data_IF_097440301883
#
_entry.id   IF_097440301883
#
_cell.length_a   1.000
_cell.length_b   1.000
_cell.length_c   1.000
_cell.angle_alpha   90.00
_cell.angle_beta   90.00
_cell.angle_gamma   90.00
#
_symmetry.space_group_name_H-M   'P 1'
#
loop_
_entity.id
_entity.type
_entity.pdbx_description
1 polymer ?
#
# COMPACT_ATOMS: atom_id res chain seq x y z
N UNK A 1 -15.03 11.83 -20.66
CA UNK A 1 -14.83 10.01 -19.97
C UNK A 1 -13.27 10.05 -19.25
N UNK A 2 -13.09 10.67 -17.72
CA UNK A 2 -11.77 10.71 -16.99
C UNK A 2 -12.11 10.22 -15.76
N UNK A 3 -13.12 10.26 -15.08
CA UNK A 3 -13.80 9.81 -13.97
C UNK A 3 -13.00 8.53 -13.76
N UNK A 4 -13.59 7.60 -14.79
CA UNK A 4 -13.63 6.27 -14.31
C UNK A 4 -12.03 5.63 -14.43
N UNK A 5 -11.17 6.10 -15.32
CA UNK A 5 -9.59 5.83 -14.94
C UNK A 5 -8.95 6.21 -13.51
N UNK A 6 -9.23 7.32 -13.25
CA UNK A 6 -8.82 7.83 -11.86
C UNK A 6 -9.27 6.80 -11.00
N UNK A 7 -10.54 6.82 -10.84
CA UNK A 7 -11.46 5.41 -9.99
C UNK A 7 -10.62 3.95 -10.05
N UNK A 8 -10.16 3.60 -11.40
CA UNK A 8 -9.73 2.62 -11.02
C UNK A 8 -8.14 2.43 -10.59
N UNK A 9 -7.55 3.62 -11.08
CA UNK A 9 -6.03 3.69 -10.79
C UNK A 9 -6.13 3.68 -8.80
N UNK A 10 -7.52 4.70 -8.37
CA UNK A 10 -7.18 3.96 -7.06
C UNK A 10 -7.56 3.06 -6.38
N UNK A 11 -8.52 2.53 -7.15
CA UNK A 11 -8.80 0.75 -6.55
C UNK A 11 -7.60 -0.23 -6.86
N UNK A 12 -6.70 0.00 -8.05
CA UNK A 12 -5.98 -0.73 -8.20
C UNK A 12 -4.67 -0.37 -7.21
N UNK A 13 -4.66 0.50 -6.44
CA UNK A 13 -3.47 0.86 -5.37
C UNK A 13 -3.84 0.34 -4.66
N UNK A 14 -5.13 0.31 -4.05
CA UNK A 14 -5.38 0.00 -2.13
C UNK A 14 -5.38 -1.67 -2.32
N UNK A 15 -5.66 -1.90 -3.70
CA UNK A 15 -5.70 -3.41 -4.35
C UNK A 15 -4.50 -3.98 -3.72
N UNK A 16 -3.08 -3.04 -4.75
CA UNK A 16 -1.95 -3.32 -4.47
C UNK A 16 -1.40 -3.53 -2.56
N UNK A 17 -1.54 -2.86 -1.99
CA UNK A 17 -0.95 -2.55 -0.68
C UNK A 17 -1.79 -3.73 -0.15
N UNK A 18 -3.28 -4.15 0.13
CA UNK A 18 -4.44 -5.05 1.03
C UNK A 18 -3.33 -6.53 0.33
N UNK A 19 -2.91 -6.31 -0.63
CA UNK A 19 -2.40 -8.10 -1.08
C UNK A 19 -0.79 -8.08 -0.91
N UNK A 20 -0.26 -6.68 -0.44
CA UNK A 20 1.06 -6.95 -0.17
C UNK A 20 1.62 -7.55 0.85
N UNK A 21 2.11 -9.00 0.77
CA UNK A 21 2.72 -9.38 2.13
C UNK A 21 3.93 -9.60 2.21
N UNK A 22 4.74 -9.38 3.22
CA UNK A 22 6.42 -9.69 3.49
C UNK A 22 6.81 -10.46 3.27
N UNK A 23 7.81 -11.27 1.99
CA UNK A 23 7.46 -12.27 1.72
C UNK A 23 8.84 -13.38 2.94
N UNK A 24 9.02 -14.31 3.34
CA UNK A 24 9.81 -14.63 4.03
C UNK A 24 11.53 -14.91 3.51
N UNK A 25 12.13 -14.23 3.99
CA UNK A 25 13.27 -13.84 3.56
C UNK A 25 13.77 -12.72 2.91
N UNK A 26 12.64 -11.95 3.06
CA UNK A 26 12.66 -10.11 2.23
C UNK A 26 13.27 -9.67 3.58
N UNK A 27 14.38 -8.80 3.12
CA UNK A 27 14.83 -7.71 4.36
C UNK A 27 13.43 -6.79 4.30
N UNK A 28 13.45 -6.58 6.10
CA UNK A 28 12.40 -5.77 6.18
C UNK A 28 12.54 -3.82 5.85
N UNK A 29 13.68 -3.71 5.49
CA UNK A 29 14.01 -2.61 4.81
C UNK A 29 13.52 -3.07 3.14
N UNK A 30 13.24 -3.64 2.68
CA UNK A 30 13.31 -3.50 0.81
C UNK A 30 11.85 -3.78 0.79
N UNK A 31 11.27 -4.51 1.89
CA UNK A 31 10.07 -4.66 2.02
C UNK A 31 9.31 -3.20 2.13
N UNK A 32 9.35 -2.22 3.15
CA UNK A 32 8.95 -1.04 3.57
C UNK A 32 9.11 -0.09 2.69
N UNK A 33 10.65 -0.04 1.83
CA UNK A 33 10.92 0.83 0.70
C UNK A 33 9.58 0.50 -0.51
N UNK A 34 9.09 -0.88 -0.51
CA UNK A 34 8.28 -0.84 -1.49
C UNK A 34 6.88 -0.63 -1.18
N UNK A 35 6.51 -0.70 0.35
CA UNK A 35 5.28 -0.28 1.21
C UNK A 35 4.63 1.11 0.65
N UNK A 36 5.92 2.30 1.22
CA UNK A 36 6.40 3.20 1.28
C UNK A 36 6.16 4.03 -0.41
N UNK A 37 6.64 3.50 -1.37
CA UNK A 37 6.33 3.87 -3.01
C UNK A 37 4.76 2.99 -3.04
N UNK A 38 3.78 2.04 -2.57
CA UNK A 38 2.19 2.23 -2.89
C UNK A 38 1.82 3.37 -1.99
N UNK A 39 1.91 3.73 -1.06
CA UNK A 39 1.61 4.81 0.06
C UNK A 39 1.61 6.23 -0.79
N UNK A 40 2.90 6.48 -1.60
CA UNK A 40 3.70 7.34 -2.62
C UNK A 40 2.56 7.75 -3.32
N UNK A 41 2.41 6.76 -4.29
CA UNK A 41 1.26 6.34 -5.26
C UNK A 41 -0.24 6.68 -5.05
N UNK A 42 -0.57 6.45 -4.11
CA UNK A 42 -2.03 6.53 -3.09
C UNK A 42 -2.04 8.10 -2.87
N UNK A 43 -0.84 8.95 -2.27
CA UNK A 43 -0.95 10.25 -2.19
C UNK A 43 -1.01 10.94 -3.53
N UNK A 44 -0.20 11.03 -4.62
CA UNK A 44 -0.43 11.28 -5.97
C UNK A 44 -1.96 11.03 -6.45
N UNK A 45 -2.24 9.64 -6.18
CA UNK A 45 -3.47 9.57 -6.64
C UNK A 45 -4.86 10.01 -5.53
N UNK A 46 -4.88 10.87 -4.83
CA UNK A 46 -5.25 11.49 -3.93
C UNK A 46 -6.25 10.86 -3.20
N UNK A 47 -6.11 9.39 -2.88
CA UNK A 47 -6.66 8.43 -2.04
C UNK A 47 -6.30 9.17 -0.57
N UNK A 48 -7.67 8.90 -0.46
CA UNK A 48 -7.97 9.77 1.86
C UNK A 48 -7.83 8.44 2.30
N UNK A 49 -6.75 8.15 3.34
CA UNK A 49 -7.21 7.29 4.14
C UNK A 49 -6.87 8.02 5.59
N UNK A 50 -7.64 7.68 6.73
CA UNK A 50 -6.98 7.97 8.35
C UNK A 50 -5.51 7.60 8.69
N UNK A 51 -4.67 8.53 9.13
CA UNK A 51 -3.11 8.38 9.24
C UNK A 51 -3.11 6.54 10.19
N UNK A 52 -4.65 6.46 11.19
CA UNK A 52 -4.44 5.17 12.14
C UNK A 52 -4.48 4.14 11.35
N UNK A 53 -5.81 4.50 10.06
CA UNK A 53 -5.45 3.32 9.30
C UNK A 53 -4.19 3.09 8.20
N UNK A 54 -3.79 3.92 8.00
CA UNK A 54 -2.29 3.91 7.27
C UNK A 54 -1.36 2.66 8.11
N UNK A 55 -1.43 3.14 9.33
CA UNK A 55 -0.90 2.27 10.21
C UNK A 55 -1.05 0.29 10.37
N UNK A 56 -2.41 0.94 10.39
CA UNK A 56 -2.92 -0.83 10.29
C UNK A 56 -2.37 -1.48 9.19
N UNK A 57 -2.64 -0.61 7.98
CA UNK A 57 -2.81 -1.48 6.72
C UNK A 57 -0.81 -1.43 6.58
N UNK A 58 0.36 -0.99 6.85
CA UNK A 58 1.79 -1.35 6.99
C UNK A 58 1.90 -2.38 7.79
N UNK A 59 1.13 -2.64 9.11
CA UNK A 59 1.24 -3.59 9.69
C UNK A 59 0.16 -5.12 9.46
N UNK A 60 -0.59 -4.94 8.51
CA UNK A 60 -0.99 -6.40 7.57
C UNK A 60 -0.19 -6.55 6.26
N UNK A 61 1.18 -5.69 6.36
CA UNK A 61 1.99 -6.12 5.07
C UNK A 61 3.15 -6.75 5.81
N UNK A 62 3.20 -6.80 6.94
CA UNK A 62 4.32 -7.66 7.71
C UNK A 62 4.21 -9.27 7.86
N UNK A 63 5.05 -9.64 7.92
CA UNK A 63 5.05 -11.58 8.16
C UNK A 63 4.87 -11.32 9.30
N UNK A 64 4.19 -12.44 9.91
CA UNK A 64 3.59 -12.77 11.32
C UNK A 64 5.12 -13.17 12.28
N UNK A 65 5.90 -14.02 10.80
CA UNK A 65 7.43 -14.32 11.71
C UNK A 65 8.32 -12.87 11.09
N UNK A 66 8.58 -11.88 11.93
CA UNK A 66 10.06 -11.58 12.27
C UNK A 66 11.38 -11.97 12.21
#
# INVERSE_FOLDING_TARGET
MFGGKGRLARQAVLKAIIDTKMLKGTLIRDHKIHVIELFNEMKILRVEIKGETQVDMVLETLSDSL
#
